data_IF_114829981394
#
_entry.id   IF_114829981394
#
_cell.length_a   1.000
_cell.length_b   1.000
_cell.length_c   1.000
_cell.angle_alpha   90.00
_cell.angle_beta   90.00
_cell.angle_gamma   90.00
#
_symmetry.space_group_name_H-M   'P 1'
#
loop_
_entity.id
_entity.type
_entity.pdbx_description
1 polymer ?
#
# COMPACT_ATOMS: atom_id res chain seq x y z
N UNK A 1 12.09 6.78 -0.33
CA UNK A 1 11.48 5.39 -0.41
C UNK A 1 10.73 5.05 -1.87
N UNK A 2 10.01 3.95 -2.11
CA UNK A 2 8.67 4.00 -2.63
C UNK A 2 8.11 2.64 -2.34
N UNK A 3 7.09 2.61 -1.46
CA UNK A 3 6.34 1.61 -1.46
C UNK A 3 5.00 1.33 -1.60
N UNK A 4 4.46 -0.28 -1.60
CA UNK A 4 3.32 -0.60 -1.56
C UNK A 4 2.50 -0.83 -0.11
N UNK A 5 1.28 -0.55 0.12
CA UNK A 5 0.60 -1.20 0.87
C UNK A 5 -0.14 -2.19 1.07
N UNK A 6 0.06 -3.48 1.60
CA UNK A 6 -0.92 -4.70 1.81
C UNK A 6 -2.20 -4.53 3.08
N UNK A 7 -3.33 -4.23 3.23
CA UNK A 7 -4.09 -4.38 4.49
C UNK A 7 -3.70 -2.30 4.27
N UNK A 8 -5.10 -1.79 3.99
CA UNK A 8 -5.53 -0.65 4.16
C UNK A 8 -6.37 -0.16 4.72
N UNK A 9 -6.62 -1.07 6.05
CA UNK A 9 -7.33 -0.49 7.46
C UNK A 9 -7.03 0.47 7.89
N UNK A 10 -7.12 0.32 9.32
CA UNK A 10 -6.50 1.56 10.25
C UNK A 10 -5.21 1.52 10.57
N UNK A 11 -4.61 0.31 10.37
CA UNK A 11 -3.03 0.80 10.85
C UNK A 11 -2.39 0.95 8.94
N UNK A 12 -2.78 0.50 7.35
CA UNK A 12 -2.23 0.82 6.58
C UNK A 12 -2.52 2.18 6.74
N UNK A 13 -3.64 3.07 7.00
CA UNK A 13 -3.81 4.48 6.77
C UNK A 13 -2.77 5.41 8.14
N UNK A 14 -1.87 4.69 9.16
CA UNK A 14 -1.27 5.51 9.85
C UNK A 14 -0.14 5.14 9.03
N UNK A 15 -0.09 3.85 8.39
CA UNK A 15 1.71 3.81 8.33
C UNK A 15 1.86 4.85 7.03
N UNK A 16 0.75 4.46 6.52
CA UNK A 16 0.71 5.57 5.10
C UNK A 16 1.07 7.35 5.42
N UNK A 17 0.42 7.31 6.71
CA UNK A 17 0.63 9.06 6.85
C UNK A 17 2.27 9.22 7.20
N UNK A 18 3.00 8.26 7.84
CA UNK A 18 4.11 8.39 9.03
C UNK A 18 5.34 8.62 7.59
N UNK A 19 4.78 7.89 6.74
CA UNK A 19 5.61 7.41 5.28
C UNK A 19 5.60 8.67 4.45
N UNK A 20 4.58 9.17 4.20
CA UNK A 20 4.39 10.73 3.75
C UNK A 20 4.98 11.70 4.60
N UNK A 21 5.14 11.55 5.83
CA UNK A 21 5.73 12.53 6.28
C UNK A 21 7.48 12.45 6.81
N UNK A 22 8.13 10.55 6.59
CA UNK A 22 9.00 10.72 6.24
C UNK A 22 9.70 11.13 4.75
N UNK A 23 8.73 11.36 3.95
CA UNK A 23 9.01 11.57 2.29
C UNK A 23 9.39 10.99 1.40
N UNK A 24 8.23 9.12 1.69
CA UNK A 24 8.36 8.29 1.01
C UNK A 24 7.36 8.49 -0.31
N UNK A 25 7.15 7.65 -1.45
CA UNK A 25 6.71 7.50 -2.77
C UNK A 25 5.35 6.82 -2.10
N UNK A 26 4.58 6.67 -1.83
CA UNK A 26 3.17 5.70 -1.70
C UNK A 26 2.60 5.08 -3.01
N UNK A 27 2.93 3.93 -3.50
CA UNK A 27 2.38 3.40 -4.62
C UNK A 27 1.34 2.64 -4.72
N UNK A 28 0.83 1.25 -5.00
CA UNK A 28 -0.19 0.67 -4.91
C UNK A 28 -1.16 0.80 -3.25
N UNK A 29 -2.40 0.91 -2.93
CA UNK A 29 -2.55 0.41 -2.04
C UNK A 29 -3.71 -0.81 -2.29
N UNK A 30 -3.15 -1.86 -1.56
CA UNK A 30 -4.03 -3.70 -1.76
C UNK A 30 -4.57 -4.30 -0.66
N UNK A 31 -5.72 -4.08 -0.21
CA UNK A 31 -7.69 -4.55 0.13
C UNK A 31 -8.08 -5.96 -0.12
N UNK A 32 -8.61 -6.21 0.63
CA UNK A 32 -9.56 -7.88 0.22
C UNK A 32 -10.94 -7.36 -0.70
N UNK A 33 -10.91 -5.69 -0.56
CA UNK A 33 -11.71 -5.67 -1.46
C UNK A 33 -11.45 -4.85 -2.85
N UNK A 34 -10.45 -4.55 -3.46
CA UNK A 34 -9.89 -4.61 -4.56
C UNK A 34 -8.35 -5.11 -5.18
N UNK A 35 -7.92 -6.38 -4.32
CA UNK A 35 -6.96 -7.36 -4.46
C UNK A 35 -7.68 -8.48 -4.39
N UNK A 36 -8.60 -8.88 -4.78
CA UNK A 36 -9.36 -10.01 -4.77
C UNK A 36 -8.03 -11.30 -5.29
N UNK A 37 -7.53 -12.34 -4.92
CA UNK A 37 -6.78 -14.04 -4.92
C UNK A 37 -5.45 -12.98 -5.11
N UNK A 38 -4.83 -11.64 -4.65
CA UNK A 38 -3.89 -11.16 -4.68
C UNK A 38 -3.14 -10.75 -6.11
N UNK A 39 -4.37 -10.22 -7.09
CA UNK A 39 -4.06 -10.24 -8.31
C UNK A 39 -3.46 -8.92 -8.97
N UNK A 40 -3.23 -7.98 -7.73
CA UNK A 40 -2.29 -6.48 -8.08
C UNK A 40 -1.23 -7.20 -7.16
N UNK A 41 -0.51 -8.09 -7.14
CA UNK A 41 0.66 -8.59 -6.69
C UNK A 41 1.29 -8.52 -8.27
N UNK A 42 2.03 -8.52 -8.98
CA UNK A 42 2.53 -8.48 -10.01
C UNK A 42 4.19 -8.00 -10.21
N UNK A 43 4.64 -8.73 -10.78
CA UNK A 43 6.18 -8.59 -11.24
C UNK A 43 6.59 -7.04 -12.03
N UNK A 44 5.47 -6.62 -12.33
CA UNK A 44 5.60 -5.05 -13.23
C UNK A 44 4.80 -3.98 -12.41
N UNK A 45 6.02 -2.87 -11.38
CA UNK A 45 5.61 -2.20 -10.71
C UNK A 45 5.50 -0.97 -11.69
#
# INVERSE_FOLDING_TARGET
MKIALIGYGKMGKLVETLAILDGWEIGPRLDLHNNPNGAGITTEL
#
